data_IF_753396802321
#
_entry.id   IF_753396802321
#
_cell.length_a   1.000
_cell.length_b   1.000
_cell.length_c   1.000
_cell.angle_alpha   90.00
_cell.angle_beta   90.00
_cell.angle_gamma   90.00
#
_symmetry.space_group_name_H-M   'P 1'
#
loop_
_entity.id
_entity.type
_entity.pdbx_description
1 polymer ?
#
# COMPACT_ATOMS: atom_id res chain seq x y z
N UNK A 1 19.69 12.59 -9.41
CA UNK A 1 19.32 11.21 -9.92
C UNK A 1 18.31 10.58 -9.32
N UNK A 2 16.95 9.62 -10.51
CA UNK A 2 16.15 9.31 -9.83
C UNK A 2 15.97 7.99 -9.81
N UNK A 3 16.08 7.15 -8.80
CA UNK A 3 16.00 5.48 -8.74
C UNK A 3 14.72 5.26 -8.69
N UNK A 4 14.79 4.74 -9.75
CA UNK A 4 13.05 4.29 -9.95
C UNK A 4 13.00 2.68 -9.85
N UNK A 5 12.01 1.98 -9.13
CA UNK A 5 11.51 0.60 -8.50
C UNK A 5 10.55 0.33 -9.67
N UNK A 6 10.55 -0.77 -10.14
CA UNK A 6 9.09 -1.83 -10.37
C UNK A 6 9.04 -2.87 -9.25
N UNK A 7 9.26 -2.81 -7.79
CA UNK A 7 9.37 -3.96 -7.19
C UNK A 7 8.43 -4.36 -6.54
N UNK A 8 7.53 -4.20 -7.28
CA UNK A 8 5.92 -4.98 -7.19
C UNK A 8 5.85 -6.24 -8.19
N UNK A 9 5.63 -7.39 -7.89
CA UNK A 9 5.58 -8.76 -8.99
C UNK A 9 4.44 -8.10 -9.99
N UNK A 10 5.11 -8.39 -11.42
CA UNK A 10 4.31 -8.04 -12.39
C UNK A 10 2.90 -8.98 -12.30
N UNK A 11 2.66 -9.76 -11.58
CA UNK A 11 1.66 -10.66 -11.28
C UNK A 11 1.32 -10.53 -9.93
N UNK A 12 -0.06 -10.69 -9.41
CA UNK A 12 -0.51 -11.31 -7.99
C UNK A 12 0.29 -12.02 -7.65
N UNK A 13 1.20 -11.75 -6.60
CA UNK A 13 1.87 -13.27 -5.67
C UNK A 13 1.02 -14.10 -5.05
N UNK A 14 0.10 -13.85 -4.57
CA UNK A 14 -0.79 -14.50 -3.95
C UNK A 14 -1.71 -15.61 -4.61
N UNK A 15 -1.96 -16.65 -4.18
CA UNK A 15 -2.96 -17.40 -4.23
C UNK A 15 -4.26 -16.84 -3.82
N UNK A 16 -5.50 -17.61 -4.33
CA UNK A 16 -6.54 -17.60 -3.26
C UNK A 16 -6.48 -18.29 -1.82
N UNK A 17 -7.23 -16.95 -1.10
CA UNK A 17 -6.97 -17.53 0.74
C UNK A 17 -5.62 -17.52 1.04
N UNK A 18 -5.00 -16.86 0.56
CA UNK A 18 -3.06 -16.85 0.95
C UNK A 18 -2.59 -15.42 0.90
N UNK A 19 -1.58 -15.51 1.98
CA UNK A 19 -0.83 -14.17 2.59
C UNK A 19 0.79 -14.75 2.15
N UNK A 20 1.33 -13.82 1.17
CA UNK A 20 2.63 -13.70 0.39
C UNK A 20 3.41 -12.76 1.02
N UNK A 21 4.35 -12.43 1.50
CA UNK A 21 5.47 -11.84 1.42
C UNK A 21 6.28 -11.66 0.44
N UNK A 22 6.38 -10.53 -0.29
CA UNK A 22 7.62 -10.41 -1.36
C UNK A 22 8.93 -9.04 -1.23
N UNK A 23 10.54 -8.87 -0.96
CA UNK A 23 10.77 -8.51 -0.56
C UNK A 23 10.67 -7.07 -1.57
N UNK A 24 11.18 -5.84 -1.33
CA UNK A 24 11.30 -4.66 -2.03
C UNK A 24 12.55 -4.60 -2.08
N UNK A 25 13.25 -4.96 -3.15
CA UNK A 25 14.45 -5.33 -3.28
C UNK A 25 15.12 -3.79 -3.91
N UNK A 26 14.54 -3.34 -4.49
CA UNK A 26 15.17 -1.81 -5.29
C UNK A 26 14.62 -0.69 -3.75
N UNK A 27 13.73 -0.78 -3.26
CA UNK A 27 13.54 -0.11 -1.97
C UNK A 27 14.63 -0.18 -0.98
N UNK A 28 14.92 -1.50 -0.93
CA UNK A 28 16.06 -1.82 0.03
C UNK A 28 17.24 -1.22 -0.56
N UNK A 29 17.40 -1.46 -1.62
CA UNK A 29 18.94 -1.28 -2.56
C UNK A 29 18.57 0.75 -2.24
N UNK A 30 18.02 1.32 -3.02
CA UNK A 30 17.99 2.91 -2.42
C UNK A 30 18.45 3.07 -1.40
N UNK A 31 17.78 2.69 -0.22
CA UNK A 31 18.00 2.80 0.82
C UNK A 31 19.40 2.88 1.91
N UNK A 32 20.19 1.60 0.97
CA UNK A 32 21.73 1.09 1.56
C UNK A 32 22.01 2.66 0.45
N UNK A 33 21.98 2.85 -0.62
CA UNK A 33 22.72 3.76 -1.39
C UNK A 33 22.89 4.94 -0.92
N UNK A 34 21.63 5.55 -0.08
CA UNK A 34 21.27 6.95 0.84
C UNK A 34 22.25 6.46 1.75
N UNK A 35 23.28 5.67 2.38
CA UNK A 35 24.12 5.57 3.12
C UNK A 35 25.85 5.86 2.68
N UNK A 36 25.66 5.73 1.22
CA UNK A 36 27.33 5.64 0.87
C UNK A 36 27.84 6.89 0.90
N UNK A 37 27.12 8.37 1.10
CA UNK A 37 28.01 9.40 1.03
C UNK A 37 26.79 10.44 1.64
N UNK A 38 27.31 11.39 2.86
CA UNK A 38 26.80 12.15 3.34
C UNK A 38 25.88 13.02 2.24
N UNK A 39 26.70 13.15 1.28
CA UNK A 39 25.81 14.06 0.46
C UNK A 39 24.80 13.29 -0.58
N UNK A 40 24.55 12.31 -0.40
CA UNK A 40 23.56 11.52 -1.52
C UNK A 40 22.21 11.68 -1.17
N UNK A 41 21.65 11.55 0.07
CA UNK A 41 20.51 12.10 0.12
C UNK A 41 19.92 13.15 -0.24
N UNK A 42 20.92 14.33 -0.45
CA UNK A 42 19.84 15.60 -1.29
C UNK A 42 20.20 15.44 -2.50
N UNK A 43 20.41 14.37 -3.27
CA UNK A 43 20.35 14.25 -4.80
C UNK A 43 20.00 13.22 -5.33
N UNK A 44 20.00 12.03 -4.39
CA UNK A 44 18.80 10.82 -4.61
C UNK A 44 18.01 10.49 -4.09
N UNK A 45 16.84 10.58 -5.45
CA UNK A 45 15.32 10.21 -5.04
C UNK A 45 15.42 9.16 -5.25
N UNK A 46 13.64 8.60 -4.42
CA UNK A 46 13.25 7.16 -5.19
C UNK A 46 12.01 7.48 -6.01
N UNK A 47 11.38 6.59 -6.91
CA UNK A 47 10.43 6.80 -7.67
C UNK A 47 10.01 5.61 -7.45
N UNK A 48 8.62 5.07 -7.97
CA UNK A 48 7.80 4.08 -8.18
C UNK A 48 6.22 3.96 -8.98
N UNK A 49 5.73 2.72 -9.29
CA UNK A 49 4.48 2.62 -9.60
C UNK A 49 3.00 2.44 -8.41
N UNK A 50 3.53 3.29 -7.22
CA UNK A 50 2.83 3.14 -6.29
C UNK A 50 2.76 1.66 -5.66
N UNK A 51 1.69 0.94 -5.05
CA UNK A 51 0.70 -0.25 -4.80
C UNK A 51 0.99 -1.28 -6.27
N UNK A 52 1.63 -0.89 -7.14
CA UNK A 52 1.01 -1.66 -8.85
C UNK A 52 2.14 -2.21 -9.17
N UNK A 53 2.20 -3.01 -9.87
CA UNK A 53 3.48 -2.78 -10.93
C UNK A 53 3.62 -2.12 -12.19
N UNK A 54 4.81 -1.94 -12.56
CA UNK A 54 4.92 -1.04 -14.18
C UNK A 54 4.27 -1.29 -15.39
N UNK A 55 4.54 -2.52 -15.18
CA UNK A 55 3.37 -3.40 -16.39
C UNK A 55 1.63 -3.53 -16.31
N UNK A 56 1.07 -2.44 -16.87
CA UNK A 56 0.05 -2.22 -16.83
C UNK A 56 -0.79 -2.72 -18.35
N UNK A 57 -1.25 -4.17 -18.14
CA UNK A 57 -2.18 -4.53 -19.40
C UNK A 57 -3.63 -3.90 -19.30
N UNK A 58 -3.60 -3.20 -20.62
CA UNK A 58 -5.26 -2.90 -21.24
C UNK A 58 -5.73 -3.80 -22.00
N UNK A 59 -6.32 -4.96 -21.08
CA UNK A 59 -7.16 -5.83 -21.59
C UNK A 59 -8.27 -5.01 -22.19
N UNK A 60 -9.09 -5.57 -23.52
CA UNK A 60 -10.30 -5.40 -23.65
C UNK A 60 -11.25 -6.27 -22.96
N UNK A 61 -11.96 -5.35 -21.76
CA UNK A 61 -13.20 -6.11 -20.87
C UNK A 61 -12.73 -6.06 -19.63
N UNK A 62 -13.49 -5.65 -19.04
CA UNK A 62 -13.41 -6.11 -17.00
C UNK A 62 -13.25 -7.09 -17.22
N UNK A 63 -12.07 -7.29 -16.37
CA UNK A 63 -11.35 -8.45 -15.11
C UNK A 63 -12.10 -8.16 -14.23
N UNK A 64 -12.76 -9.26 -13.48
CA UNK A 64 -13.37 -8.86 -11.50
C UNK A 64 -12.13 -8.56 -11.25
N UNK A 65 -12.18 -7.15 -10.18
CA UNK A 65 -11.56 -6.93 -9.02
C UNK A 65 -10.99 -7.82 -8.15
N UNK A 66 -9.77 -7.96 -7.82
CA UNK A 66 -9.28 -8.88 -6.91
C UNK A 66 -9.43 -8.74 -5.37
N UNK A 67 -9.99 -9.86 -4.66
CA UNK A 67 -10.09 -8.99 -3.15
C UNK A 67 -8.72 -9.21 -2.64
N UNK A 68 -8.22 -8.27 -2.49
CA UNK A 68 -6.58 -8.07 -1.77
C UNK A 68 -6.20 -6.76 -1.49
N UNK A 69 -5.53 -7.02 -0.53
CA UNK A 69 -4.20 -5.91 -0.03
C UNK A 69 -2.81 -6.03 -0.55
N UNK A 70 -2.14 -4.85 -1.29
CA UNK A 70 -1.10 -5.05 -1.49
C UNK A 70 -0.51 -3.94 -0.40
N UNK A 71 -0.06 -4.60 0.39
CA UNK A 71 0.13 -3.60 1.84
C UNK A 71 2.12 -3.66 1.92
N UNK A 72 2.40 -2.31 1.80
CA UNK A 72 3.60 -1.73 2.07
C UNK A 72 4.39 -1.88 3.58
N UNK A 73 5.31 -2.47 3.51
CA UNK A 73 6.05 -2.33 4.63
C UNK A 73 7.18 -1.87 4.62
N UNK A 74 8.21 -1.34 5.82
CA UNK A 74 9.61 -0.84 5.58
C UNK A 74 10.63 -1.83 5.01
N UNK A 75 10.38 -2.65 4.49
CA UNK A 75 10.94 -3.73 3.51
C UNK A 75 10.52 -4.98 2.37
N UNK A 76 9.16 -5.17 2.84
CA UNK A 76 8.44 -6.15 1.83
C UNK A 76 7.37 -5.73 1.49
N UNK A 77 6.09 -5.92 0.91
CA UNK A 77 4.71 -6.18 0.75
C UNK A 77 4.52 -7.48 1.33
N UNK A 78 3.20 -6.84 2.12
CA UNK A 78 2.83 -8.07 2.46
C UNK A 78 1.50 -8.21 1.35
N UNK A 79 1.20 -9.20 0.43
CA UNK A 79 -0.10 -9.60 -0.68
C UNK A 79 -0.37 -10.41 -0.11
N UNK A 80 -1.69 -9.61 0.62
CA UNK A 80 -2.92 -10.89 1.00
C UNK A 80 -4.09 -10.73 -0.11
N UNK A 81 -4.23 -12.32 0.05
CA UNK A 81 -5.34 -12.13 -0.91
C UNK A 81 -6.71 -13.24 -0.82
N UNK A 82 -8.08 -13.08 -0.92
CA UNK A 82 -9.14 -13.00 0.01
C UNK A 82 -9.35 -14.87 -1.33
N UNK A 83 -10.23 -15.71 -0.41
CA UNK A 83 -10.86 -17.13 -1.22
C UNK A 83 -11.15 -16.83 -2.48
N UNK A 84 -11.29 -17.69 -3.16
CA UNK A 84 -11.95 -17.43 -4.56
C UNK A 84 -13.54 -17.40 -5.14
N UNK A 85 -14.08 -17.32 -3.86
CA UNK A 85 -15.27 -17.33 -3.91
C UNK A 85 -15.89 -17.48 -2.52
N UNK A 86 -17.14 -16.81 -2.67
CA UNK A 86 -17.85 -16.75 -1.21
C UNK A 86 -18.16 -14.71 -0.96
N UNK A 87 -18.94 -14.60 0.31
CA UNK A 87 -19.09 -13.50 0.76
C UNK A 87 -17.96 -12.40 0.35
N UNK A 88 -18.01 -11.22 0.10
CA UNK A 88 -16.67 -10.14 0.09
C UNK A 88 -16.49 -9.84 1.35
N UNK A 89 -17.77 -9.48 2.31
CA UNK A 89 -17.69 -9.01 3.83
C UNK A 89 -17.01 -9.87 4.40
N UNK A 90 -16.73 -11.26 4.40
CA UNK A 90 -16.23 -12.66 4.66
C UNK A 90 -14.70 -12.41 4.42
N UNK A 91 -14.46 -12.49 2.72
CA UNK A 91 -13.19 -12.40 2.09
C UNK A 91 -12.52 -11.18 2.59
N UNK A 92 -12.93 -9.77 2.61
CA UNK A 92 -12.28 -8.62 3.01
C UNK A 92 -11.97 -8.46 4.38
N UNK A 93 -12.97 -9.02 5.33
CA UNK A 93 -12.73 -9.43 7.08
C UNK A 93 -11.70 -9.96 6.64
N UNK A 94 -11.43 -11.24 6.27
CA UNK A 94 -10.08 -12.21 6.42
C UNK A 94 -8.97 -10.89 5.71
N UNK A 95 -8.86 -11.11 4.64
CA UNK A 95 -7.66 -10.47 3.86
C UNK A 95 -7.28 -9.11 4.61
N UNK A 96 -8.17 -8.49 5.70
CA UNK A 96 -7.69 -7.86 6.81
C UNK A 96 -7.10 -8.19 7.29
N UNK A 97 -7.48 -8.61 8.48
CA UNK A 97 -6.91 -9.93 9.72
C UNK A 97 -5.48 -10.07 9.34
N UNK A 98 -5.49 -10.56 8.12
CA UNK A 98 -3.95 -11.19 7.91
C UNK A 98 -2.60 -9.86 7.65
N UNK A 99 -3.54 -8.62 7.30
CA UNK A 99 -2.63 -7.31 7.39
C UNK A 99 -2.37 -6.97 9.28
N UNK A 100 -3.54 -6.74 9.67
CA UNK A 100 -3.69 -6.36 11.18
C UNK A 100 -3.09 -7.28 12.04
N UNK A 101 -2.45 -8.74 11.89
CA UNK A 101 -2.08 -9.63 12.85
C UNK A 101 -0.91 -10.11 12.48
N UNK A 102 -0.53 -9.56 11.66
CA UNK A 102 1.09 -9.92 10.49
C UNK A 102 2.14 -9.57 11.91
N UNK A 103 1.97 -9.00 12.97
CA UNK A 103 3.32 -8.10 13.43
C UNK A 103 3.90 -7.28 12.92
N UNK A 104 3.74 -6.80 11.35
CA UNK A 104 4.25 -5.77 10.92
C UNK A 104 2.80 -4.44 10.23
N UNK A 105 2.30 -4.97 10.82
CA UNK A 105 0.78 -3.35 10.73
C UNK A 105 1.63 -1.99 11.29
N UNK A 106 1.32 -1.02 10.53
CA UNK A 106 1.66 0.09 10.63
C UNK A 106 1.28 0.69 11.67
N UNK A 107 0.06 0.30 12.10
CA UNK A 107 -1.08 0.54 13.36
C UNK A 107 -2.07 1.33 12.63
N UNK A 108 -3.14 1.39 13.24
CA UNK A 108 -4.93 2.41 13.28
C UNK A 108 -4.81 3.48 12.48
N UNK A 109 -3.72 4.36 13.31
CA UNK A 109 -3.41 5.73 13.23
C UNK A 109 -2.34 6.07 12.02
N UNK A 110 -1.81 5.18 11.61
CA UNK A 110 -1.11 5.51 10.59
C UNK A 110 -1.27 6.35 8.98
N UNK A 111 -2.38 5.79 8.66
CA UNK A 111 -3.41 6.26 7.44
C UNK A 111 -4.93 6.27 7.72
N UNK A 112 -5.81 6.85 6.87
CA UNK A 112 -6.78 6.80 6.68
C UNK A 112 -6.92 5.33 6.16
N UNK A 113 -6.01 4.93 5.23
CA UNK A 113 -6.23 3.52 4.64
C UNK A 113 -6.09 2.36 5.64
N UNK A 114 -4.87 2.73 6.57
CA UNK A 114 -4.86 2.03 7.92
C UNK A 114 -5.77 1.84 9.17
N UNK A 115 -6.57 2.73 9.26
CA UNK A 115 -8.07 2.74 9.85
C UNK A 115 -8.70 1.84 9.15
N UNK A 116 -9.35 1.87 7.40
CA UNK A 116 -10.19 1.11 6.95
C UNK A 116 -9.81 -0.12 7.12
N UNK A 117 -8.28 -0.62 7.20
CA UNK A 117 -8.12 -2.01 7.00
C UNK A 117 -8.60 -2.46 8.69
N UNK A 118 -7.96 -1.62 9.56
CA UNK A 118 -8.53 -2.30 10.77
C UNK A 118 -9.75 -2.43 11.16
N UNK A 119 -10.60 -1.60 10.85
CA UNK A 119 -11.93 -1.45 11.41
C UNK A 119 -12.62 -2.41 10.05
N UNK A 120 -12.02 -2.23 9.24
CA UNK A 120 -12.64 -3.49 8.47
C UNK A 120 -12.32 -5.28 8.64
N UNK A 121 -11.10 -5.10 9.50
CA UNK A 121 -10.59 -6.72 10.65
C UNK A 121 -11.65 -7.22 11.21
N UNK A 122 -11.87 -5.95 12.54
CA UNK A 122 -12.89 -5.82 13.40
C UNK A 122 -14.06 -6.24 12.89
N UNK A 123 -14.61 -5.80 11.65
CA UNK A 123 -16.03 -6.11 11.25
C UNK A 123 -16.86 -4.61 11.46
N UNK A 124 -15.89 -3.34 11.82
CA UNK A 124 -16.91 -2.47 11.70
C UNK A 124 -16.82 -1.19 10.48
N UNK A 125 -16.11 -1.68 9.38
CA UNK A 125 -16.21 -1.87 8.21
C UNK A 125 -16.77 -2.67 7.46
N UNK A 126 -17.60 -2.47 6.33
CA UNK A 126 -18.01 -2.82 4.90
C UNK A 126 -16.93 -3.28 4.45
N UNK A 127 -16.81 -4.13 3.34
CA UNK A 127 -16.19 -4.68 2.58
C UNK A 127 -15.23 -3.84 1.30
N UNK A 128 -16.17 -2.86 1.18
CA UNK A 128 -15.67 -1.87 0.37
C UNK A 128 -15.97 -2.58 -1.00
N UNK A 129 -15.67 -2.11 -1.97
CA UNK A 129 -15.38 -2.08 -3.45
C UNK A 129 -14.54 -1.90 -4.06
N UNK A 130 -13.89 -2.50 -5.77
CA UNK A 130 -13.12 -2.28 -6.25
C UNK A 130 -12.19 -1.03 -6.24
N UNK A 131 -12.90 0.16 -6.75
CA UNK A 131 -12.66 1.54 -6.21
C UNK A 131 -11.81 1.44 -4.66
N UNK A 132 -12.58 1.59 -3.71
CA UNK A 132 -12.05 1.40 -2.15
C UNK A 132 -10.69 0.64 -1.88
N UNK A 133 -10.71 -0.79 -2.72
CA UNK A 133 -9.18 -1.57 -2.27
C UNK A 133 -8.52 -0.64 -3.04
N UNK A 134 -8.14 -0.39 -4.36
CA UNK A 134 -7.68 0.25 -5.22
C UNK A 134 -7.41 2.10 -4.45
N UNK A 135 -7.90 2.60 -3.57
CA UNK A 135 -7.57 3.41 -2.55
C UNK A 135 -6.94 3.18 -1.34
N UNK A 136 -7.28 2.01 -0.48
CA UNK A 136 -6.65 1.77 0.59
C UNK A 136 -5.45 1.08 -0.20
N UNK A 137 -5.08 0.27 -1.12
CA UNK A 137 -3.80 0.35 -1.64
C UNK A 137 -2.71 1.31 -1.95
N UNK A 138 -3.15 2.28 -2.56
CA UNK A 138 -2.66 3.39 -2.91
C UNK A 138 -2.23 4.75 -1.80
N UNK A 139 -3.18 4.91 -0.93
CA UNK A 139 -3.23 5.80 0.08
C UNK A 139 -1.81 5.07 1.40
N UNK A 140 -2.23 3.92 1.82
CA UNK A 140 -1.34 3.29 2.61
C UNK A 140 0.10 3.33 1.75
N UNK A 141 0.51 3.06 0.56
CA UNK A 141 1.59 3.32 0.35
C UNK A 141 2.46 4.41 0.10
N UNK A 142 1.33 5.23 -0.70
CA UNK A 142 1.73 6.38 -0.28
C UNK A 142 2.12 7.03 0.99
N UNK A 143 1.46 7.05 1.81
CA UNK A 143 1.91 7.35 3.00
C UNK A 143 3.38 6.37 3.58
N UNK A 144 3.83 5.17 3.35
CA UNK A 144 4.48 4.72 3.82
C UNK A 144 5.77 4.97 2.84
N UNK A 145 5.78 5.30 1.81
CA UNK A 145 6.97 6.00 0.98
C UNK A 145 7.36 7.36 1.83
N UNK A 146 6.40 7.74 1.47
CA UNK A 146 6.74 9.56 1.96
C UNK A 146 7.22 9.68 3.44
N UNK A 147 6.76 8.81 4.06
CA UNK A 147 7.01 8.86 5.46
C UNK A 147 8.71 7.97 5.85
N UNK A 148 8.72 6.96 4.92
CA UNK A 148 10.23 6.23 5.03
C UNK A 148 11.22 7.10 4.05
N UNK A 149 11.29 7.68 3.15
CA UNK A 149 11.67 9.04 2.61
C UNK A 149 12.36 10.15 3.83
N UNK A 150 11.23 10.47 4.38
CA UNK A 150 11.63 11.77 5.15
C UNK A 150 11.87 11.35 6.22
N UNK A 151 11.96 10.47 6.79
CA UNK A 151 12.65 9.38 8.10
C UNK A 151 14.45 9.78 7.18
N UNK A 152 14.02 8.79 6.24
CA UNK A 152 15.94 8.91 6.06
C UNK A 152 16.48 10.32 5.40
N UNK A 153 15.95 11.45 5.16
CA UNK A 153 16.18 12.65 5.03
C UNK A 153 16.75 13.38 6.10
N UNK A 154 16.38 12.84 7.82
CA UNK A 154 15.73 13.82 9.22
C UNK A 154 14.63 14.71 8.61
N UNK A 155 13.97 14.46 7.98
CA UNK A 155 12.71 15.41 7.99
C UNK A 155 11.34 14.76 8.80
N UNK A 156 11.21 16.01 9.50
CA UNK A 156 9.77 15.61 10.41
C UNK A 156 8.53 16.28 9.59
N UNK A 157 7.78 14.77 9.71
CA UNK A 157 6.36 15.25 9.13
C UNK A 157 5.71 15.32 10.34
N UNK A 158 5.02 16.40 10.25
CA UNK A 158 3.99 16.37 11.55
C UNK A 158 2.35 15.97 10.80
N UNK A 159 1.88 14.91 11.18
CA UNK A 159 0.57 14.26 10.64
C UNK A 159 -0.07 14.70 11.90
N UNK A 160 -1.29 15.67 11.18
CA UNK A 160 -2.09 16.28 11.85
C UNK A 160 -3.08 15.43 12.36
N UNK A 161 -3.34 15.82 13.45
CA UNK A 161 -4.43 14.62 14.94
C UNK A 161 -5.68 14.20 13.55
N UNK A 162 -6.37 15.26 13.08
CA UNK A 162 -7.18 15.74 12.19
C UNK A 162 -6.98 15.53 10.59
N UNK A 163 -7.16 14.81 9.91
CA UNK A 163 -7.08 15.17 8.61
C UNK A 163 -8.83 15.62 8.57
N UNK A 164 -8.73 16.77 8.12
CA UNK A 164 -10.39 16.94 7.41
C UNK A 164 -10.62 16.61 6.04
N UNK A 165 -11.77 15.77 6.63
CA UNK A 165 -12.88 15.31 5.11
C UNK A 165 -12.55 15.81 4.03
N UNK A 166 -11.31 15.44 3.13
CA UNK A 166 -10.99 15.65 2.18
C UNK A 166 -12.11 15.99 0.81
N UNK A 167 -12.33 16.47 0.37
CA UNK A 167 -13.41 17.07 -0.39
C UNK A 167 -13.10 17.35 -1.98
N UNK A 168 -12.60 15.85 -2.56
CA UNK A 168 -11.53 16.00 -3.51
C UNK A 168 -12.50 15.50 -4.69
N UNK A 169 -13.62 14.61 -4.29
CA UNK A 169 -14.91 13.93 -4.93
C UNK A 169 -15.98 15.80 -5.56
N UNK A 170 -15.99 16.80 -4.39
CA UNK A 170 -16.41 17.65 -4.64
C UNK A 170 -16.56 18.74 -6.19
N UNK A 171 -14.93 18.04 -6.13
CA UNK A 171 -14.47 18.87 -7.57
C UNK A 171 -14.29 18.23 -8.83
N UNK A 172 -15.05 16.97 -8.91
CA UNK A 172 -15.70 15.74 -10.12
C UNK A 172 -16.92 16.01 -10.76
N UNK A 173 -17.74 16.90 -9.87
CA UNK A 173 -19.40 17.59 -10.19
C UNK A 173 -19.20 18.59 -10.48
N UNK A 174 -18.17 19.57 -11.31
CA UNK A 174 -18.11 21.05 -11.56
C UNK A 174 -17.57 20.82 -13.09
#
# INVERSE_FOLDING_TARGET
MVFQGTSFPDVNPATHGTTVQVPRNEWIAWKKGMSLSPSTPESFVFGDYAADSSKMHFGKGGVAAIRHYRYTTPDCWIVARGAESGNDKIRMQWVANQIVESGIFAGRSFSQADQYIFDTAKGDAGPGNSTTWRQVNTTHHLTRVVHDIALARGIVIDIPAEVEDSRQLDLLDA
#
